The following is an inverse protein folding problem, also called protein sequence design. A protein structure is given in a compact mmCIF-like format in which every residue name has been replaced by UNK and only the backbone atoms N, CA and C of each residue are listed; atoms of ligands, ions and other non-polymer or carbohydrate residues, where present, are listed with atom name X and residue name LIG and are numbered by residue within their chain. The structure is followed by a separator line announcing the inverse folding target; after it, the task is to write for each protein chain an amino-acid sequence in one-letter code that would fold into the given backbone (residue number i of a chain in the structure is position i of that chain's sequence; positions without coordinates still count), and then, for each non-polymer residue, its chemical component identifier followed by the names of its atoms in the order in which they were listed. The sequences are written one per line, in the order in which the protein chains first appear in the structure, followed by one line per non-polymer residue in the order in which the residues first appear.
data_IF_381662186931
#
_entry.id   IF_381662186931
#
_cell.length_a   1.000
_cell.length_b   1.000
_cell.length_c   1.000
_cell.angle_alpha   90.00
_cell.angle_beta   90.00
_cell.angle_gamma   90.00
#
_symmetry.space_group_name_H-M   'P 1'
#
loop_
_entity.id
_entity.type
_entity.pdbx_description
1 polymer ?
#
# COMPACT_ATOMS: atom_id res chain seq x y z
N UNK A 1 -11.26 39.07 17.15
CA UNK A 1 -10.78 37.51 17.07
C UNK A 1 -10.77 37.09 16.18
N UNK A 2 -9.28 36.78 15.17
CA UNK A 2 -9.37 36.15 13.54
C UNK A 2 -9.20 34.73 13.82
N UNK A 3 -10.03 33.60 13.53
CA UNK A 3 -9.89 32.22 13.51
C UNK A 3 -8.69 32.12 12.22
N UNK A 4 -7.68 31.07 13.58
CA UNK A 4 -6.59 30.46 12.48
C UNK A 4 -7.10 29.32 11.37
N UNK A 5 -7.47 29.74 10.32
CA UNK A 5 -7.64 28.14 9.45
C UNK A 5 -6.54 27.49 9.55
N UNK A 6 -6.52 26.59 10.29
CA UNK A 6 -5.36 25.13 10.10
C UNK A 6 -5.54 25.02 8.08
N UNK A 7 -4.02 25.35 7.63
CA UNK A 7 -3.90 24.94 6.54
C UNK A 7 -3.50 23.72 6.58
N UNK A 8 -3.79 22.61 5.93
CA UNK A 8 -3.49 21.43 6.16
C UNK A 8 -2.32 21.06 5.47
N UNK A 9 -1.33 20.92 6.06
CA UNK A 9 -0.04 20.84 5.74
C UNK A 9 -0.08 19.48 4.59
N UNK A 10 0.57 19.58 3.46
CA UNK A 10 0.38 18.59 2.14
C UNK A 10 1.12 17.26 2.74
N UNK A 11 0.48 16.60 3.21
CA UNK A 11 0.94 15.45 3.66
C UNK A 11 1.97 14.49 2.59
N UNK A 12 3.29 14.82 2.71
CA UNK A 12 4.03 14.67 1.39
C UNK A 12 4.58 13.16 1.50
N UNK A 13 4.85 12.60 2.69
CA UNK A 13 4.85 10.75 3.00
C UNK A 13 3.88 10.09 2.84
N UNK A 14 2.61 10.79 2.79
CA UNK A 14 1.47 10.04 2.65
C UNK A 14 -0.05 10.41 1.76
N UNK A 15 0.06 11.49 0.59
CA UNK A 15 -0.52 12.40 0.18
C UNK A 15 -2.09 11.61 0.30
N UNK A 16 -3.07 12.21 0.83
CA UNK A 16 -4.52 11.65 1.16
C UNK A 16 -5.21 12.14 -0.31
N UNK A 17 -5.29 11.50 -1.30
CA UNK A 17 -6.10 11.72 -2.70
C UNK A 17 -7.28 11.43 -1.98
N UNK A 18 -8.32 12.70 -1.25
CA UNK A 18 -9.60 12.66 -0.86
C UNK A 18 -9.77 13.63 -2.33
N UNK A 19 -9.99 12.75 -3.97
CA UNK A 19 -10.77 12.94 -5.10
C UNK A 19 -12.43 12.66 -4.37
N UNK A 20 -13.38 13.35 -4.57
CA UNK A 20 -14.66 12.88 -4.75
C UNK A 20 -14.67 12.30 -5.23
N UNK A 21 -14.97 12.31 -6.94
CA UNK A 21 -14.89 11.75 -7.91
C UNK A 21 -13.64 11.13 -8.70
N UNK A 22 -13.94 9.48 -8.41
CA UNK A 22 -13.24 8.49 -8.84
C UNK A 22 -14.03 7.86 -10.39
N UNK A 23 -13.30 8.39 -11.44
CA UNK A 23 -13.92 7.80 -13.02
C UNK A 23 -13.74 6.33 -12.46
N UNK A 24 -13.71 5.45 -13.77
CA UNK A 24 -13.67 3.99 -13.52
C UNK A 24 -12.13 3.74 -13.40
N UNK A 25 -11.30 4.52 -13.74
CA UNK A 25 -9.78 4.55 -13.35
C UNK A 25 -9.60 4.91 -12.11
N UNK A 26 -10.36 5.37 -10.86
CA UNK A 26 -10.11 5.09 -9.52
C UNK A 26 -10.72 3.79 -9.15
N UNK A 27 -11.76 3.41 -9.63
CA UNK A 27 -11.98 2.30 -8.74
C UNK A 27 -11.27 1.32 -9.65
N UNK A 28 -10.45 1.12 -10.38
CA UNK A 28 -9.88 -0.15 -10.65
C UNK A 28 -8.17 0.27 -9.99
N UNK A 29 -8.51 1.55 -9.81
CA UNK A 29 -6.38 1.60 -8.58
C UNK A 29 -6.70 1.07 -7.24
N UNK A 30 -7.70 0.89 -6.37
CA UNK A 30 -8.61 0.91 -5.85
C UNK A 30 -8.65 -0.78 -5.30
N UNK A 31 -9.37 -1.33 -6.51
CA UNK A 31 -8.82 -3.21 -6.68
C UNK A 31 -7.87 -3.48 -6.56
N UNK A 32 -6.80 -2.67 -7.72
CA UNK A 32 -5.34 -3.16 -8.07
C UNK A 32 -4.49 -3.08 -6.43
N UNK A 33 -4.95 -1.79 -5.54
CA UNK A 33 -4.50 -1.46 -4.45
C UNK A 33 -4.96 -2.59 -3.46
N UNK A 34 -5.77 -2.98 -2.92
CA UNK A 34 -6.68 -3.64 -1.86
C UNK A 34 -6.17 -5.89 -2.50
N UNK A 35 -5.82 -5.83 -4.04
CA UNK A 35 -5.00 -7.08 -4.19
C UNK A 35 -3.93 -6.94 -3.69
N UNK A 36 -2.92 -6.11 -4.04
CA UNK A 36 -1.78 -5.97 -3.45
C UNK A 36 -1.17 -5.82 -1.93
N UNK A 37 -2.25 -5.23 -1.46
CA UNK A 37 -2.54 -5.40 0.42
C UNK A 37 -2.45 -6.99 0.48
N UNK A 38 -3.87 -7.50 -0.18
CA UNK A 38 -3.81 -8.84 0.49
C UNK A 38 -2.93 -9.84 0.20
N UNK A 39 -1.97 -10.05 -1.13
CA UNK A 39 -0.92 -10.52 -1.40
C UNK A 39 0.57 -10.54 -0.64
N UNK A 40 0.26 -8.96 -0.08
CA UNK A 40 1.05 -8.92 0.66
C UNK A 40 1.28 -9.65 2.24
N UNK A 41 -0.15 -8.95 2.55
CA UNK A 41 -0.53 -10.11 3.99
C UNK A 41 -0.32 -11.58 3.79
N UNK A 42 -0.68 -12.44 2.70
CA UNK A 42 -0.58 -13.86 2.73
C UNK A 42 1.21 -13.64 2.35
N UNK A 43 1.81 -13.21 1.91
CA UNK A 43 3.42 -13.05 1.71
C UNK A 43 3.99 -13.12 3.55
N UNK A 44 3.44 -11.95 3.93
CA UNK A 44 4.61 -11.81 5.63
C UNK A 44 3.52 -13.24 6.50
N UNK A 45 2.00 -13.80 5.98
CA UNK A 45 1.74 -14.89 7.14
C UNK A 45 2.90 -15.98 6.47
N UNK A 46 2.94 -16.45 5.51
CA UNK A 46 4.06 -17.42 4.91
C UNK A 46 5.54 -17.36 5.45
N UNK A 47 5.61 -15.99 5.36
CA UNK A 47 7.14 -15.52 5.61
C UNK A 47 7.33 -16.50 7.08
N UNK A 48 6.19 -16.17 7.88
CA UNK A 48 6.47 -15.98 9.64
C UNK A 48 5.88 -17.42 9.74
N UNK A 49 5.46 -18.23 8.49
CA UNK A 49 5.63 -20.07 8.85
C UNK A 49 6.46 -20.71 8.81
N UNK A 50 7.78 -20.06 7.91
CA UNK A 50 9.01 -20.22 7.43
C UNK A 50 10.22 -19.77 8.43
N UNK A 51 10.07 -18.79 8.84
CA UNK A 51 11.08 -18.28 10.53
C UNK A 51 10.50 -19.40 11.24
N UNK A 52 9.34 -19.67 11.83
CA UNK A 52 9.09 -20.34 12.84
C UNK A 52 9.59 -21.84 12.81
N UNK A 53 9.26 -22.26 11.76
CA UNK A 53 9.57 -23.66 11.46
C UNK A 53 11.08 -23.78 11.03
N UNK A 54 11.85 -22.66 11.02
CA UNK A 54 12.96 -22.72 11.01
C UNK A 54 14.09 -23.24 9.08
N UNK A 55 13.69 -24.18 8.51
CA UNK A 55 14.01 -24.91 7.58
C UNK A 55 13.74 -23.81 6.04
N UNK A 56 13.35 -23.04 6.41
CA UNK A 56 13.00 -22.34 5.16
C UNK A 56 13.76 -20.37 5.26
N UNK A 57 14.53 -20.51 5.72
CA UNK A 57 14.74 -18.74 6.38
C UNK A 57 15.38 -18.12 5.01
N UNK A 58 15.40 -18.63 4.18
CA UNK A 58 15.76 -17.47 2.99
C UNK A 58 14.50 -17.08 2.40
N UNK A 59 13.80 -18.39 2.02
CA UNK A 59 12.38 -17.75 1.38
C UNK A 59 11.62 -16.75 2.63
N UNK A 60 11.59 -17.34 3.88
CA UNK A 60 10.87 -15.73 4.61
C UNK A 60 11.20 -14.67 4.38
N UNK A 61 12.27 -14.42 3.86
CA UNK A 61 13.57 -13.71 3.78
C UNK A 61 12.75 -12.61 2.29
N UNK A 62 12.51 -14.02 1.49
CA UNK A 62 12.04 -13.25 0.11
C UNK A 62 10.89 -12.77 0.38
N UNK A 63 9.79 -13.41 1.32
CA UNK A 63 8.75 -13.07 1.19
C UNK A 63 8.50 -11.91 1.75
N UNK A 64 9.12 -11.56 2.76
CA UNK A 64 8.95 -10.13 3.82
C UNK A 64 9.37 -9.33 2.61
N UNK A 65 10.47 -9.29 1.57
CA UNK A 65 11.30 -8.74 0.45
C UNK A 65 10.01 -8.49 -0.22
N UNK A 66 8.95 -8.97 -0.87
CA UNK A 66 7.82 -9.32 -1.76
C UNK A 66 6.50 -8.67 -1.36
N UNK A 67 6.65 -8.67 0.04
CA UNK A 67 5.25 -7.86 0.83
C UNK A 67 5.79 -6.25 1.22
N UNK A 68 6.70 -6.65 1.68
CA UNK A 68 7.15 -4.58 1.60
C UNK A 68 7.06 -4.00 -0.43
N UNK A 69 7.55 -5.20 -1.24
CA UNK A 69 7.14 -4.39 -2.21
C UNK A 69 6.07 -4.27 -2.96
N UNK A 70 5.21 -5.48 -2.67
CA UNK A 70 3.79 -5.20 -3.04
C UNK A 70 2.98 -4.41 -2.67
N UNK A 71 3.11 -4.09 -1.06
CA UNK A 71 2.34 -2.87 -0.34
C UNK A 71 2.73 -1.44 -0.78
N UNK A 72 4.18 -1.32 -0.98
CA UNK A 72 4.75 0.38 -1.67
C UNK A 72 3.99 0.38 -3.06
N UNK A 73 4.48 -0.93 -3.75
CA UNK A 73 4.26 -0.98 -5.55
C UNK A 73 2.48 -0.84 -5.49
N UNK A 74 1.44 -1.50 -4.97
CA UNK A 74 -0.03 -1.46 -5.37
C UNK A 74 -0.37 -0.03 -4.77
N UNK A 75 0.30 0.36 -3.73
CA UNK A 75 0.06 1.86 -3.06
C UNK A 75 0.98 2.97 -3.94
N UNK A 76 1.58 2.93 -4.59
CA UNK A 76 2.33 3.61 -5.74
C UNK A 76 1.52 3.68 -6.98
N UNK A 77 1.58 2.31 -7.29
CA UNK A 77 0.36 2.03 -8.64
C UNK A 77 -0.86 2.95 -8.31
N UNK A 78 -1.40 3.08 -6.96
CA UNK A 78 -2.95 3.47 -6.98
C UNK A 78 -2.56 5.39 -6.81
N UNK A 79 -1.34 5.77 -6.78
CA UNK A 79 -0.83 6.78 -7.20
C UNK A 79 -0.82 7.69 -8.19
N UNK A 80 0.17 6.60 -9.14
CA UNK A 80 0.10 7.41 -10.74
C UNK A 80 -1.64 6.85 -11.26
N UNK A 81 -2.86 5.95 -11.09
CA UNK A 81 -3.15 5.61 -11.94
C UNK A 81 -4.47 7.47 -11.38
N UNK A 82 -4.23 7.61 -10.19
CA UNK A 82 -4.94 8.94 -9.56
C UNK A 82 -4.64 9.79 -9.89
N UNK A 83 -3.58 10.29 -10.92
CA UNK A 83 -2.91 11.43 -11.35
C UNK A 83 -3.63 11.65 -13.23
N UNK A 84 -3.77 10.67 -13.60
CA UNK A 84 -4.73 10.32 -14.70
C UNK A 84 -6.37 10.49 -15.04
#
# INVERSE_FOLDING_TARGET
MASLREVPLPNFIWPNLKRRDVGPAGEFSRVLHWMGVIAAGLCLLLAVEFAVEGWATHLSRDLVAAAVALALGARGLRYMLARE
#
